data_IF_523984522153
#
_entry.id   IF_523984522153
#
_cell.length_a   1.000
_cell.length_b   1.000
_cell.length_c   1.000
_cell.angle_alpha   90.00
_cell.angle_beta   90.00
_cell.angle_gamma   90.00
#
_symmetry.space_group_name_H-M   'P 1'
#
loop_
_entity.id
_entity.type
_entity.pdbx_description
1 polymer ?
#
# COMPACT_ATOMS: atom_id res chain seq x y z
N UNK A 1 -15.96 11.72 13.92
CA UNK A 1 -14.68 12.24 12.56
C UNK A 1 -13.95 10.86 12.52
N UNK A 2 -13.56 10.21 13.51
CA UNK A 2 -12.43 9.13 13.66
C UNK A 2 -12.53 8.01 13.39
N UNK A 3 -13.87 7.19 13.01
CA UNK A 3 -14.34 5.83 12.79
C UNK A 3 -13.97 5.55 11.71
N UNK A 4 -14.07 6.15 10.39
CA UNK A 4 -13.88 5.46 9.07
C UNK A 4 -12.03 5.60 8.91
N UNK A 5 -11.74 6.63 9.11
CA UNK A 5 -9.76 6.93 9.46
C UNK A 5 -9.62 5.59 10.28
N UNK A 6 -9.91 4.96 11.33
CA UNK A 6 -9.52 3.90 11.97
C UNK A 6 -9.48 2.76 11.46
N UNK A 7 -10.80 2.60 10.59
CA UNK A 7 -10.56 1.63 9.91
C UNK A 7 -10.04 1.20 8.39
N UNK A 8 -9.95 2.15 7.74
CA UNK A 8 -8.60 2.60 6.82
C UNK A 8 -7.36 1.99 7.61
N UNK A 9 -7.15 2.44 8.36
CA UNK A 9 -5.67 2.84 9.10
C UNK A 9 -5.51 1.41 9.70
N UNK A 10 -6.60 0.78 9.93
CA UNK A 10 -6.42 -1.01 10.69
C UNK A 10 -6.13 -1.93 9.38
N UNK A 11 -6.70 -1.81 8.19
CA UNK A 11 -6.57 -2.51 7.33
C UNK A 11 -5.13 -2.02 6.55
N UNK A 12 -4.22 -0.78 6.21
CA UNK A 12 -3.11 -0.79 6.36
C UNK A 12 -2.01 -0.86 7.31
N UNK A 13 -2.55 -1.47 8.31
CA UNK A 13 -1.33 -1.61 9.63
C UNK A 13 -1.58 -3.69 9.43
N UNK A 14 -2.56 -3.99 9.19
CA UNK A 14 -3.08 -5.64 9.01
C UNK A 14 -1.47 -6.27 8.04
N UNK A 15 -2.10 -4.73 6.65
CA UNK A 15 -1.23 -5.28 5.81
C UNK A 15 0.17 -5.43 5.78
N UNK A 16 0.93 -4.34 6.35
CA UNK A 16 2.38 -4.25 7.27
C UNK A 16 2.84 -4.52 8.22
N UNK A 17 1.68 -5.23 9.05
CA UNK A 17 2.45 -6.54 9.95
C UNK A 17 2.56 -7.69 9.42
N UNK A 18 1.88 -8.12 8.09
CA UNK A 18 1.96 -9.42 7.82
C UNK A 18 3.65 -8.96 6.42
N UNK A 19 3.50 -8.19 6.08
CA UNK A 19 4.75 -7.92 4.92
C UNK A 19 5.72 -8.22 6.35
N UNK A 20 6.09 -7.41 7.33
CA UNK A 20 7.44 -7.09 8.36
C UNK A 20 7.09 -8.60 8.88
N UNK A 21 6.26 -9.36 9.02
CA UNK A 21 7.06 -10.52 9.89
C UNK A 21 7.15 -11.86 8.97
N UNK A 22 6.66 -11.66 7.45
CA UNK A 22 7.60 -12.08 6.09
C UNK A 22 9.08 -11.78 6.28
N UNK A 23 9.34 -10.46 6.06
CA UNK A 23 10.55 -10.20 6.31
C UNK A 23 11.17 -10.86 7.38
N UNK A 24 10.67 -10.85 8.16
CA UNK A 24 11.43 -10.99 9.83
C UNK A 24 11.92 -12.75 10.03
N UNK A 25 10.37 -13.06 9.54
CA UNK A 25 10.48 -14.88 9.86
C UNK A 25 11.31 -15.17 8.56
N UNK A 26 10.87 -14.89 7.50
CA UNK A 26 11.45 -15.95 5.93
C UNK A 26 12.55 -15.14 5.65
N UNK A 27 12.92 -14.17 5.16
CA UNK A 27 13.67 -12.73 4.78
C UNK A 27 15.03 -13.30 5.49
N UNK A 28 14.76 -12.84 7.01
CA UNK A 28 16.11 -12.28 7.37
C UNK A 28 16.48 -13.68 7.47
N UNK A 29 16.40 -15.06 8.09
CA UNK A 29 16.23 -16.45 7.85
C UNK A 29 17.15 -16.94 6.84
N UNK A 30 16.66 -16.91 5.81
CA UNK A 30 17.15 -17.21 4.39
C UNK A 30 18.57 -16.55 4.19
N UNK A 31 18.46 -15.39 3.93
CA UNK A 31 19.50 -14.65 3.82
C UNK A 31 21.21 -14.48 4.80
N UNK A 32 20.48 -14.47 6.18
CA UNK A 32 21.71 -15.08 7.20
C UNK A 32 22.29 -15.98 7.45
N UNK A 33 21.56 -17.08 7.15
CA UNK A 33 21.96 -18.51 6.99
C UNK A 33 22.13 -19.23 6.13
N UNK A 34 21.94 -18.47 4.62
CA UNK A 34 21.78 -18.79 3.41
C UNK A 34 21.58 -20.49 2.93
N UNK A 35 19.88 -20.32 3.21
CA UNK A 35 19.32 -21.72 3.14
C UNK A 35 18.63 -22.00 1.56
N UNK A 36 19.40 -22.83 1.24
CA UNK A 36 19.07 -22.73 -0.34
C UNK A 36 17.79 -23.41 -0.93
N UNK A 37 16.75 -23.84 0.17
CA UNK A 37 15.39 -24.49 0.04
C UNK A 37 14.93 -23.25 -0.26
N UNK A 38 15.16 -22.33 1.01
CA UNK A 38 14.21 -20.87 1.24
C UNK A 38 14.19 -20.50 -0.53
N UNK A 39 15.43 -20.23 -0.75
CA UNK A 39 15.46 -19.47 -1.95
C UNK A 39 14.66 -20.05 -3.37
N UNK A 40 14.96 -21.56 -3.04
CA UNK A 40 14.21 -21.84 -4.90
C UNK A 40 12.60 -22.03 -4.05
N UNK A 41 12.22 -22.17 -3.12
CA UNK A 41 10.45 -21.80 -2.88
C UNK A 41 10.42 -20.48 -2.79
N UNK A 42 11.38 -19.25 -2.78
CA UNK A 42 10.85 -17.88 -2.18
C UNK A 42 10.00 -17.17 -2.99
N UNK A 43 9.66 -17.43 -4.27
CA UNK A 43 8.64 -16.91 -5.10
C UNK A 43 7.24 -17.47 -4.85
N UNK A 44 7.22 -18.23 -3.86
CA UNK A 44 5.19 -18.25 -3.09
C UNK A 44 5.80 -16.90 -2.06
N UNK A 45 6.54 -17.07 -1.10
CA UNK A 45 6.68 -15.90 -0.32
C UNK A 45 6.24 -14.55 -0.88
N UNK A 46 7.48 -14.62 -1.83
CA UNK A 46 7.23 -13.13 -2.76
C UNK A 46 5.66 -13.25 -3.33
N UNK A 47 4.77 -13.20 -3.74
CA UNK A 47 3.58 -13.59 -4.23
C UNK A 47 2.68 -12.61 -2.82
N UNK A 48 2.84 -13.57 -1.63
CA UNK A 48 2.37 -12.67 -0.25
C UNK A 48 3.50 -11.53 -0.16
N UNK A 49 4.21 -11.29 -0.34
CA UNK A 49 5.03 -9.97 0.23
C UNK A 49 4.08 -8.75 -1.22
N UNK A 50 4.62 -9.04 -2.33
CA UNK A 50 3.96 -8.41 -3.22
C UNK A 50 2.38 -7.92 -2.91
N UNK A 51 1.85 -8.63 -2.67
CA UNK A 51 0.57 -8.37 -1.90
C UNK A 51 0.00 -7.48 -0.92
N UNK A 52 0.99 -7.50 -0.21
CA UNK A 52 1.06 -6.59 1.12
C UNK A 52 1.45 -5.31 0.59
N UNK A 53 2.50 -5.33 -0.01
CA UNK A 53 3.06 -4.22 -0.95
C UNK A 53 1.62 -3.36 -1.63
N UNK A 54 1.01 -3.92 -2.27
CA UNK A 54 0.04 -3.65 -3.26
C UNK A 54 -0.60 -2.76 -1.97
N UNK A 55 -1.42 -3.83 -1.40
CA UNK A 55 -2.41 -3.10 -0.01
C UNK A 55 -1.92 -2.00 0.61
N UNK A 56 -1.02 -1.63 1.27
CA UNK A 56 -0.01 -0.82 1.80
C UNK A 56 -0.06 0.72 0.52
N UNK A 57 0.55 0.40 -0.56
CA UNK A 57 0.64 1.74 -0.94
C UNK A 57 -1.58 2.10 -1.46
N UNK A 58 -2.15 1.59 -2.02
CA UNK A 58 -3.93 1.83 -1.96
C UNK A 58 -4.61 2.12 -0.92
N UNK A 59 -4.15 1.60 0.39
CA UNK A 59 -4.53 1.59 1.87
C UNK A 59 -4.04 3.16 1.94
N UNK A 60 -2.55 3.72 1.97
CA UNK A 60 -2.00 4.99 2.30
C UNK A 60 -2.38 6.10 1.31
N UNK A 61 -3.75 5.43 0.36
CA UNK A 61 -3.25 6.67 -0.94
C UNK A 61 -5.04 6.92 -0.50
N UNK A 62 -5.51 5.91 0.18
CA UNK A 62 -7.05 6.07 0.60
C UNK A 62 -7.03 6.71 2.01
N UNK A 63 -6.34 6.33 3.06
CA UNK A 63 -5.89 7.66 4.01
C UNK A 63 -5.76 8.61 3.69
N UNK A 64 -4.47 9.29 3.06
CA UNK A 64 -4.66 10.71 2.25
C UNK A 64 -5.85 10.91 1.78
N UNK A 65 -6.59 10.42 1.14
CA UNK A 65 -7.81 11.10 0.85
C UNK A 65 -8.47 11.05 1.59
N UNK A 66 -9.15 10.40 2.55
CA UNK A 66 -9.75 10.87 3.88
C UNK A 66 -9.55 11.70 4.95
N UNK A 67 -8.48 12.30 4.68
CA UNK A 67 -8.11 12.80 5.38
C UNK A 67 -8.34 13.95 4.69
N UNK A 68 -8.15 14.48 3.71
CA UNK A 68 -7.99 15.63 2.81
C UNK A 68 -9.79 15.77 2.46
N UNK A 69 -10.52 15.19 2.52
CA UNK A 69 -12.04 15.06 2.30
C UNK A 69 -12.46 15.73 3.63
N UNK A 70 -12.01 15.49 4.44
CA UNK A 70 -12.22 15.66 6.04
C UNK A 70 -11.93 17.47 6.18
N UNK A 71 -11.00 17.52 5.73
CA UNK A 71 -10.57 18.56 6.55
C UNK A 71 -11.28 20.01 5.11
N UNK A 72 -10.96 19.86 3.48
CA UNK A 72 -11.57 20.32 2.88
C UNK A 72 -13.26 20.79 2.39
N UNK A 73 -13.55 19.70 3.06
CA UNK A 73 -15.10 19.15 2.04
C UNK A 73 -15.98 18.23 3.61
N UNK A 74 -15.92 19.27 4.93
CA UNK A 74 -16.51 18.52 6.24
C UNK A 74 -17.67 17.92 5.58
N UNK A 75 -18.86 18.57 4.87
CA UNK A 75 -20.19 18.37 4.68
C UNK A 75 -20.57 17.50 3.40
N UNK A 76 -19.50 17.11 2.68
CA UNK A 76 -19.70 15.86 1.87
C UNK A 76 -18.85 14.93 2.57
N UNK A 77 -18.19 14.73 3.45
CA UNK A 77 -17.33 13.96 4.03
C UNK A 77 -18.15 13.19 5.14
N UNK A 78 -19.03 13.30 5.25
CA UNK A 78 -20.43 12.88 5.99
C UNK A 78 -21.20 11.54 5.02
N UNK A 79 -21.14 12.10 3.25
CA UNK A 79 -21.95 11.15 2.49
C UNK A 79 -20.76 10.49 2.05
N UNK A 80 -19.32 11.05 1.67
CA UNK A 80 -18.96 10.07 0.61
C UNK A 80 -18.34 8.89 1.92
N UNK A 81 -17.73 8.96 2.99
CA UNK A 81 -17.23 8.36 4.02
C UNK A 81 -18.15 7.69 5.71
N UNK A 82 -19.35 7.51 4.71
CA UNK A 82 -20.00 6.49 5.59
C UNK A 82 -19.31 5.10 6.18
N UNK A 83 -19.66 4.28 6.96
CA UNK A 83 -19.40 3.09 7.37
C UNK A 83 -19.34 2.08 5.94
N UNK A 84 -20.36 2.36 5.79
CA UNK A 84 -20.87 0.73 4.33
C UNK A 84 -19.54 1.08 3.54
N UNK A 85 -19.75 2.75 2.82
CA UNK A 85 -18.41 3.34 2.09
C UNK A 85 -17.45 3.27 2.45
N UNK A 86 -16.89 3.12 3.80
CA UNK A 86 -15.66 3.00 3.87
C UNK A 86 -14.91 1.12 3.68
N UNK A 87 -16.10 0.25 4.58
CA UNK A 87 -15.52 -0.84 4.38
C UNK A 87 -15.97 -1.54 2.66
N UNK A 88 -16.61 -0.82 1.97
CA UNK A 88 -16.48 -1.38 0.31
C UNK A 88 -15.19 -0.87 -0.18
N UNK A 89 -14.97 0.40 0.07
CA UNK A 89 -13.67 0.71 -0.25
C UNK A 89 -12.36 -0.42 0.13
N UNK A 90 -12.57 -0.63 1.60
CA UNK A 90 -11.42 -1.36 1.78
C UNK A 90 -11.51 -2.57 0.55
N UNK A 91 -12.73 -3.14 1.44
CA UNK A 91 -12.44 -4.41 0.68
C UNK A 91 -11.94 -4.08 -1.19
N UNK A 92 -12.81 -3.02 -1.94
CA UNK A 92 -12.19 -2.98 -2.64
C UNK A 92 -10.78 -2.70 -3.07
N UNK A 93 -9.88 -2.04 -2.43
CA UNK A 93 -8.52 -1.83 -2.18
C UNK A 93 -8.25 -3.52 -1.93
N UNK A 94 -8.55 -4.30 -1.34
CA UNK A 94 -7.91 -5.79 -1.42
C UNK A 94 -8.45 -6.32 -2.09
N UNK A 95 -9.31 -6.19 -2.94
CA UNK A 95 -9.43 -7.31 -4.56
C UNK A 95 -8.16 -6.65 -5.36
N UNK A 96 -8.43 -5.32 -5.00
CA UNK A 96 -7.48 -4.72 -6.32
C UNK A 96 -5.75 -5.50 -6.43
N UNK A 97 -5.91 -4.91 -4.96
CA UNK A 97 -4.51 -5.68 -4.67
C UNK A 97 -4.20 -7.54 -4.75
N UNK A 98 -4.88 -8.16 -4.48
CA UNK A 98 -4.50 -9.27 -4.33
C UNK A 98 -5.00 -9.82 -5.90
N UNK A 99 -6.52 -9.70 -6.59
CA UNK A 99 -6.92 -10.28 -7.69
C UNK A 99 -5.38 -10.45 -8.81
N UNK A 100 -5.35 -9.40 -9.26
CA UNK A 100 -4.21 -9.21 -10.32
C UNK A 100 -2.57 -9.70 -9.76
N UNK A 101 -2.47 -9.46 -9.08
CA UNK A 101 -1.00 -10.39 -8.04
C UNK A 101 -0.85 -11.67 -8.56
N UNK A 102 -2.33 -12.23 -7.77
CA UNK A 102 -2.73 -14.25 -7.74
C UNK A 102 -2.37 -14.21 -9.69
N UNK A 103 -3.58 -14.07 -10.12
CA UNK A 103 -3.44 -14.15 -11.47
C UNK A 103 -2.29 -13.82 -12.06
N UNK A 104 -1.18 -12.60 -12.14
CA UNK A 104 0.06 -12.89 -12.85
C UNK A 104 0.67 -13.53 -12.05
N UNK A 105 1.58 -13.93 -10.70
CA UNK A 105 2.45 -14.29 -10.15
C UNK A 105 1.97 -15.74 -9.61
N UNK A 106 0.72 -15.85 -9.55
CA UNK A 106 0.24 -17.58 -9.06
C UNK A 106 -0.04 -17.95 -10.29
N UNK A 107 -0.69 -17.64 -11.20
CA UNK A 107 -1.30 -18.24 -12.63
C UNK A 107 -0.60 -18.11 -13.76
N UNK A 108 -0.01 -17.11 -14.14
CA UNK A 108 0.81 -16.20 -15.16
C UNK A 108 2.01 -16.92 -15.26
N UNK A 109 2.71 -17.34 -14.30
CA UNK A 109 4.04 -18.13 -14.78
C UNK A 109 4.93 -16.71 -14.81
N UNK A 110 4.74 -15.38 -14.10
CA UNK A 110 5.44 -14.65 -13.83
C UNK A 110 5.93 -15.08 -12.63
N UNK A 111 7.41 -15.07 -12.03
CA UNK A 111 7.80 -15.07 -10.65
C UNK A 111 8.55 -14.14 -10.11
N UNK A 112 8.09 -13.82 -9.16
CA UNK A 112 8.29 -12.56 -7.71
C UNK A 112 9.31 -13.20 -6.72
N UNK A 113 10.48 -13.73 -7.28
CA UNK A 113 11.58 -14.48 -6.23
C UNK A 113 12.93 -13.76 -6.02
N UNK A 114 13.34 -14.12 -4.81
CA UNK A 114 14.60 -13.66 -4.77
C UNK A 114 16.07 -14.10 -5.40
N UNK A 115 16.42 -13.01 -5.94
CA UNK A 115 17.71 -12.70 -6.15
C UNK A 115 19.00 -13.03 -5.38
N UNK A 116 19.95 -14.03 -5.45
CA UNK A 116 21.06 -13.89 -4.65
C UNK A 116 22.45 -12.95 -4.85
N UNK A 117 22.23 -12.49 -6.11
CA UNK A 117 23.59 -11.47 -6.69
C UNK A 117 23.23 -9.88 -6.15
N UNK A 118 21.73 -9.92 -6.23
CA UNK A 118 21.57 -8.41 -5.36
C UNK A 118 21.10 -8.61 -4.01
N UNK A 119 20.63 -9.42 -3.54
CA UNK A 119 20.87 -9.69 -2.23
C UNK A 119 18.73 -9.30 -2.07
N UNK A 120 18.21 -9.52 -3.12
CA UNK A 120 16.42 -8.71 -3.20
C UNK A 120 15.23 -9.61 -4.02
N UNK A 121 14.45 -9.70 -3.39
CA UNK A 121 12.89 -10.04 -4.15
C UNK A 121 13.24 -8.88 -5.41
N UNK A 122 12.62 -9.68 -6.60
CA UNK A 122 12.89 -9.07 -7.87
C UNK A 122 11.73 -9.91 -8.60
N UNK A 123 11.19 -9.42 -10.13
CA UNK A 123 10.49 -10.20 -11.05
C UNK A 123 11.79 -10.71 -11.97
N UNK A 124 11.50 -12.00 -11.90
CA UNK A 124 11.70 -12.53 -13.06
C UNK A 124 11.39 -13.00 -14.64
N UNK A 125 12.31 -12.23 -15.56
CA UNK A 125 11.73 -11.55 -17.13
C UNK A 125 11.34 -13.06 -17.32
N UNK A 126 11.07 -13.74 -18.16
CA UNK A 126 10.75 -14.87 -18.81
C UNK A 126 10.18 -14.52 -20.22
N UNK A 127 9.74 -15.49 -21.30
CA UNK A 127 8.53 -15.73 -22.35
C UNK A 127 7.56 -15.31 -21.76
N UNK A 128 7.03 -15.86 -20.75
CA UNK A 128 6.11 -15.43 -20.20
C UNK A 128 5.27 -14.19 -19.69
N UNK A 129 6.23 -13.82 -19.23
CA UNK A 129 6.74 -12.44 -18.45
C UNK A 129 7.47 -11.10 -19.31
N UNK A 130 7.53 -10.93 -20.47
CA UNK A 130 8.25 -10.21 -21.47
C UNK A 130 8.82 -8.86 -20.50
N UNK A 131 8.21 -8.10 -19.48
CA UNK A 131 7.35 -6.84 -19.02
C UNK A 131 6.70 -7.10 -18.19
N UNK A 132 7.41 -6.34 -16.76
CA UNK A 132 6.59 -5.61 -15.32
C UNK A 132 5.12 -5.39 -15.86
N UNK A 133 4.23 -6.51 -15.30
CA UNK A 133 2.83 -6.09 -15.52
C UNK A 133 2.05 -5.22 -14.95
N UNK A 134 1.42 -4.64 -14.82
CA UNK A 134 0.44 -3.44 -14.49
C UNK A 134 -0.06 -4.88 -13.40
N UNK A 135 -0.53 -3.93 -12.05
CA UNK A 135 -0.27 -3.21 -11.30
C UNK A 135 1.49 -2.65 -10.66
N UNK A 136 1.87 -3.72 -10.68
CA UNK A 136 3.37 -3.81 -10.07
C UNK A 136 4.29 -3.16 -11.21
N UNK A 137 4.13 -2.44 -12.38
CA UNK A 137 5.07 -1.53 -12.89
C UNK A 137 5.30 0.31 -12.24
N UNK A 138 6.55 0.32 -12.34
CA UNK A 138 6.89 1.91 -11.60
C UNK A 138 6.20 2.64 -11.99
N UNK A 139 5.59 2.54 -13.05
CA UNK A 139 4.50 3.69 -13.64
C UNK A 139 3.34 4.22 -12.71
N UNK A 140 2.61 2.92 -12.62
CA UNK A 140 1.45 2.77 -11.48
C UNK A 140 1.96 3.18 -10.17
N UNK A 141 2.81 2.66 -9.42
CA UNK A 141 3.46 3.42 -8.13
C UNK A 141 3.62 4.40 -8.40
N UNK A 142 4.53 5.30 -8.95
CA UNK A 142 5.36 6.78 -9.30
C UNK A 142 4.08 7.33 -9.47
N UNK A 143 2.98 6.97 -9.92
CA UNK A 143 1.35 7.84 -10.08
C UNK A 143 0.96 8.05 -8.84
N UNK A 144 0.76 6.97 -8.10
CA UNK A 144 -0.12 6.71 -6.88
C UNK A 144 0.71 7.50 -5.82
N UNK A 145 1.74 7.17 -5.27
CA UNK A 145 2.95 8.22 -4.90
C UNK A 145 2.69 9.74 -4.90
N UNK A 146 2.90 9.85 -6.05
CA UNK A 146 2.94 11.38 -6.69
C UNK A 146 1.31 11.67 -6.23
N UNK A 147 -0.39 11.16 -5.69
CA UNK A 147 -1.35 11.90 -5.55
C UNK A 147 -1.38 11.78 -4.38
N UNK A 148 -0.52 10.60 -4.00
CA UNK A 148 -0.80 10.78 -2.29
C UNK A 148 0.08 11.41 -1.75
N UNK A 149 1.38 12.23 -1.71
CA UNK A 149 2.32 13.67 -1.82
C UNK A 149 0.94 14.56 -1.87
N UNK A 150 0.63 14.69 -2.88
CA UNK A 150 -0.08 15.84 -3.24
C UNK A 150 -1.17 16.23 -2.42
N UNK A 151 -1.84 14.98 -2.03
CA UNK A 151 -2.87 15.24 -1.25
C UNK A 151 -2.35 15.91 0.33
N UNK A 152 -1.33 15.04 0.27
CA UNK A 152 -1.06 15.38 1.61
C UNK A 152 -0.16 16.69 1.87
N UNK A 153 0.18 17.45 0.80
CA UNK A 153 0.73 18.79 0.82
C UNK A 153 -0.73 19.46 1.30
N UNK A 154 -1.39 19.11 0.64
CA UNK A 154 -2.37 20.30 0.31
C UNK A 154 -3.45 20.03 1.79
N UNK A 155 -3.22 19.04 2.33
CA UNK A 155 -3.99 19.05 3.28
C UNK A 155 -3.28 19.24 4.98
N UNK A 156 -1.50 19.30 4.98
CA UNK A 156 -1.11 20.19 5.69
C UNK A 156 -0.93 21.37 5.88
N UNK A 157 -0.58 21.69 4.54
CA UNK A 157 -0.94 23.33 4.14
C UNK A 157 -2.03 23.82 4.74
N UNK A 158 -3.14 23.33 5.02
CA UNK A 158 -4.96 24.32 4.98
C UNK A 158 -4.64 23.74 6.53
N UNK A 159 -3.89 23.10 7.34
CA UNK A 159 -3.92 22.41 8.47
C UNK A 159 -2.97 23.63 9.17
N UNK A 160 -2.14 24.15 8.84
CA UNK A 160 -0.90 24.89 9.03
C UNK A 160 -1.72 26.72 9.23
N UNK A 161 -2.53 26.74 7.96
CA UNK A 161 -2.83 28.30 7.76
C UNK A 161 -4.15 27.94 8.90
N UNK A 162 -5.00 27.19 8.94
CA UNK A 162 -6.17 27.30 9.99
C UNK A 162 -5.27 27.48 11.30
N UNK A 163 -4.43 26.97 11.86
CA UNK A 163 -3.32 26.58 13.31
C UNK A 163 -3.12 28.35 13.26
N UNK A 164 -2.58 28.69 12.79
CA UNK A 164 -2.10 29.89 12.31
C UNK A 164 -3.21 31.11 12.75
N UNK A 165 -3.95 31.04 11.81
CA UNK A 165 -5.52 31.94 12.75
C UNK A 165 -6.28 32.21 13.65
N UNK A 166 -6.07 30.59 13.94
CA UNK A 166 -6.63 30.44 15.63
C UNK A 166 -5.45 31.47 16.64
N UNK A 167 -4.60 30.60 16.87
CA UNK A 167 -3.36 31.74 17.35
C UNK A 167 -3.14 32.73 17.03
N UNK A 168 -3.48 33.71 15.89
CA UNK A 168 -3.74 35.26 16.06
C UNK A 168 -4.87 35.28 16.49
N UNK A 169 -6.44 35.05 16.68
CA UNK A 169 -7.88 35.28 16.77
C UNK A 169 -7.43 35.64 18.75
N UNK A 170 -6.40 33.83 19.12
CA UNK A 170 -6.55 34.01 20.49
C UNK A 170 -5.60 35.15 21.27
N UNK A 171 -4.64 36.24 20.20
CA UNK A 171 -4.04 37.08 21.14
C UNK A 171 -4.65 38.58 21.13
N UNK A 172 -5.63 38.39 20.36
CA UNK A 172 -6.62 39.73 20.00
C UNK A 172 -7.39 39.88 21.46
#
# INVERSE_FOLDING_TARGET
MEIPFVYITASHAIGNAIHLTLYFFYYVPMVFFNIEVLKTYSHYCGIILIMCFEISIYSHTLISLNRFCAIHLPFRYQQIFTFHNTLALIILVWILSVVPIIYIYGIGGCHFQYFSDYWRFGINLNENCPVIPFPTNISSFSVLLSITIFLDFITLYRIRVFNVLVRILDMI
#
